data_IF_513638946804
#
_entry.id   IF_513638946804
#
_cell.length_a   1.000
_cell.length_b   1.000
_cell.length_c   1.000
_cell.angle_alpha   90.00
_cell.angle_beta   90.00
_cell.angle_gamma   90.00
#
_symmetry.space_group_name_H-M   'P 1'
#
loop_
_entity.id
_entity.type
_entity.pdbx_description
1 polymer ?
#
# COMPACT_ATOMS: atom_id res chain seq x y z
N UNK A 1 7.86 8.77 14.38
CA UNK A 1 9.84 9.64 14.69
C UNK A 1 9.75 9.94 15.92
N UNK A 2 11.34 10.22 16.07
CA UNK A 2 12.24 10.64 17.38
C UNK A 2 11.64 11.70 17.78
N UNK A 3 11.71 12.59 18.96
CA UNK A 3 11.37 13.83 19.21
C UNK A 3 12.20 14.66 18.33
N UNK A 4 13.71 14.40 18.00
CA UNK A 4 14.69 15.22 17.18
C UNK A 4 14.35 15.46 15.99
N UNK A 5 13.50 14.33 15.29
CA UNK A 5 13.25 14.63 14.38
C UNK A 5 11.87 15.48 14.21
N UNK A 6 11.22 15.59 14.75
CA UNK A 6 10.24 17.17 15.17
C UNK A 6 10.74 18.14 15.23
N UNK A 7 11.44 18.34 16.17
CA UNK A 7 12.15 19.94 16.71
C UNK A 7 12.82 20.05 15.45
N UNK A 8 13.46 19.37 14.64
CA UNK A 8 14.52 19.61 12.94
C UNK A 8 13.16 19.86 12.18
N UNK A 9 12.14 19.61 11.99
CA UNK A 9 10.56 20.01 11.28
C UNK A 9 10.06 21.58 11.61
N UNK A 10 9.82 21.80 13.12
CA UNK A 10 9.33 22.47 13.52
C UNK A 10 10.71 23.97 13.58
N UNK A 11 11.58 23.65 13.89
CA UNK A 11 13.00 24.91 13.32
C UNK A 11 12.89 25.10 11.77
N UNK A 12 12.62 24.32 11.05
CA UNK A 12 12.75 24.38 9.32
C UNK A 12 11.29 25.12 8.63
N UNK A 13 10.20 24.75 10.10
CA UNK A 13 8.81 25.79 9.67
C UNK A 13 8.42 26.57 10.21
N UNK A 14 9.40 27.60 11.35
CA UNK A 14 9.41 28.60 11.65
C UNK A 14 10.78 29.32 11.08
N UNK A 15 11.51 28.68 10.75
CA UNK A 15 12.47 29.43 9.87
C UNK A 15 11.96 30.49 8.42
N UNK A 16 12.34 32.01 9.00
CA UNK A 16 11.84 33.08 8.19
C UNK A 16 12.74 33.13 6.43
N UNK A 17 13.59 31.90 6.55
CA UNK A 17 13.90 31.55 4.82
C UNK A 17 13.31 30.85 4.43
N UNK A 18 12.34 31.54 3.21
CA UNK A 18 10.92 31.02 2.71
C UNK A 18 11.40 29.89 1.79
N UNK A 19 11.73 28.61 1.99
CA UNK A 19 11.63 27.76 1.37
C UNK A 19 10.43 26.91 1.31
N UNK A 20 10.41 27.46 -0.35
CA UNK A 20 9.08 27.74 -1.04
C UNK A 20 8.36 26.18 -1.13
N UNK A 21 8.77 24.86 -0.01
CA UNK A 21 7.44 24.21 -0.08
C UNK A 21 6.51 24.70 1.00
N UNK A 22 5.87 25.69 0.60
CA UNK A 22 4.61 26.26 1.27
C UNK A 22 4.14 24.81 1.70
N UNK A 23 3.71 25.29 3.01
CA UNK A 23 2.61 24.32 4.01
C UNK A 23 1.41 23.78 3.21
N UNK A 24 0.95 24.44 2.05
CA UNK A 24 0.10 23.75 0.66
C UNK A 24 0.96 22.48 0.05
N UNK A 25 2.50 22.85 -0.21
CA UNK A 25 2.84 21.57 -0.64
C UNK A 25 2.76 20.25 0.06
N UNK A 26 2.64 20.65 1.84
CA UNK A 26 2.46 19.30 2.41
C UNK A 26 1.35 19.19 2.14
N UNK A 27 0.43 20.41 2.54
CA UNK A 27 -1.11 19.65 2.24
C UNK A 27 -1.65 18.96 0.98
N UNK A 28 -0.94 19.71 0.37
CA UNK A 28 -1.02 18.60 -1.68
C UNK A 28 -0.73 17.24 -1.23
N UNK A 29 -0.18 16.82 -0.24
CA UNK A 29 -0.33 15.13 -0.60
C UNK A 29 -1.35 14.42 0.54
N UNK A 30 -1.94 15.24 1.24
CA UNK A 30 -2.74 15.12 1.84
C UNK A 30 -4.33 15.10 1.94
N UNK A 31 -4.64 15.83 0.62
CA UNK A 31 -6.01 16.71 0.22
C UNK A 31 -6.14 16.98 -0.93
N UNK A 32 -5.39 16.00 -2.09
CA UNK A 32 -5.79 15.87 -3.30
C UNK A 32 -7.47 15.85 -3.91
N UNK A 33 -8.48 15.32 -2.20
CA UNK A 33 -10.06 15.08 -2.24
C UNK A 33 -10.46 16.24 -2.08
N UNK A 34 -10.27 17.62 -1.76
CA UNK A 34 -10.70 18.31 -1.41
C UNK A 34 -10.16 19.94 -2.62
N UNK A 35 -10.91 20.39 -3.48
CA UNK A 35 -10.32 21.28 -3.90
C UNK A 35 -11.10 22.74 -3.99
N UNK A 36 -12.42 22.60 -3.53
CA UNK A 36 -13.59 23.80 -3.34
C UNK A 36 -13.76 23.89 -1.70
N UNK A 37 -13.50 25.38 -1.29
CA UNK A 37 -14.07 25.46 0.69
C UNK A 37 -15.20 24.93 0.57
N UNK A 38 -15.46 24.26 2.20
CA UNK A 38 -16.66 23.75 2.79
C UNK A 38 -17.39 24.09 4.04
N UNK A 39 -18.72 24.51 4.08
CA UNK A 39 -19.06 25.21 5.22
C UNK A 39 -20.63 24.44 5.68
N UNK A 40 -20.65 24.28 7.13
CA UNK A 40 -22.31 23.96 7.41
C UNK A 40 -22.93 25.44 7.72
N UNK A 41 -24.24 25.54 7.29
CA UNK A 41 -24.96 26.46 7.21
C UNK A 41 -25.28 27.12 9.18
N UNK A 42 -25.46 25.90 9.52
CA UNK A 42 -25.78 25.64 11.19
C UNK A 42 -24.88 26.66 11.84
N UNK A 43 -23.19 26.05 11.60
CA UNK A 43 -22.07 26.98 11.98
C UNK A 43 -22.14 28.54 12.27
N UNK A 44 -22.56 28.59 10.57
CA UNK A 44 -23.21 30.38 10.14
C UNK A 44 -23.40 30.71 11.18
N UNK A 45 -25.16 30.41 11.23
CA UNK A 45 -25.40 30.71 12.38
C UNK A 45 -24.90 30.86 13.53
N UNK A 46 -24.18 29.82 14.07
CA UNK A 46 -23.83 29.79 15.61
C UNK A 46 -22.54 30.83 15.84
N UNK A 47 -22.02 30.86 14.57
CA UNK A 47 -20.91 32.04 14.69
C UNK A 47 -21.06 33.71 14.57
N UNK A 48 -22.08 33.40 13.62
CA UNK A 48 -22.81 34.70 13.59
C UNK A 48 -23.01 35.40 15.16
N UNK A 49 -24.14 34.42 15.70
CA UNK A 49 -24.50 34.94 17.17
C UNK A 49 -23.24 34.94 17.98
N UNK A 50 -22.41 33.97 18.01
CA UNK A 50 -21.25 34.16 18.94
C UNK A 50 -20.28 34.95 18.69
N UNK A 51 -19.75 35.39 17.44
CA UNK A 51 -18.58 36.05 16.96
C UNK A 51 -18.76 37.54 16.00
N UNK A 52 -20.35 37.48 15.81
CA UNK A 52 -20.83 38.44 15.34
C UNK A 52 -20.08 38.62 13.58
N UNK A 53 -19.57 37.51 13.15
CA UNK A 53 -18.94 37.21 12.01
C UNK A 53 -18.85 35.40 12.03
N UNK A 54 -19.07 35.17 10.36
CA UNK A 54 -19.01 33.61 9.97
C UNK A 54 -17.39 33.34 9.69
N UNK A 55 -16.91 32.28 9.69
CA UNK A 55 -15.14 32.13 9.52
C UNK A 55 -15.29 30.04 9.11
N UNK A 56 -14.19 30.08 7.82
CA UNK A 56 -14.25 29.39 7.48
C UNK A 56 -13.40 27.81 8.55
N UNK A 57 -14.59 27.10 8.78
CA UNK A 57 -13.85 26.20 9.63
C UNK A 57 -12.83 24.96 9.02
N UNK A 58 -11.55 25.10 10.12
CA UNK A 58 -10.70 24.10 9.26
C UNK A 58 -11.19 22.51 9.23
N UNK A 59 -11.94 21.98 10.24
CA UNK A 59 -12.48 20.77 10.22
C UNK A 59 -13.63 20.60 9.56
N UNK A 60 -14.49 21.51 8.69
CA UNK A 60 -15.17 21.53 7.78
C UNK A 60 -13.96 21.23 6.11
N UNK A 61 -13.08 21.14 6.20
CA UNK A 61 -12.04 21.08 5.18
C UNK A 61 -10.94 20.07 4.90
N UNK A 62 -11.58 19.33 6.15
CA UNK A 62 -10.86 18.25 6.15
C UNK A 62 -11.04 16.73 4.86
N UNK A 63 -10.14 15.76 4.90
CA UNK A 63 -10.60 14.98 3.75
C UNK A 63 -11.72 13.69 3.85
N UNK A 64 -12.74 13.78 3.03
CA UNK A 64 -13.39 12.59 3.08
C UNK A 64 -14.44 12.93 4.07
N UNK A 65 -14.36 14.21 4.99
CA UNK A 65 -15.78 14.33 5.97
C UNK A 65 -16.57 15.45 4.78
N UNK A 66 -17.84 14.68 5.06
CA UNK A 66 -18.99 15.10 4.20
C UNK A 66 -20.21 15.72 5.34
N UNK A 67 -19.84 15.79 7.04
CA UNK A 67 -21.06 15.99 7.42
C UNK A 67 -20.38 16.84 9.04
N UNK A 68 -20.99 17.77 9.43
CA UNK A 68 -20.32 18.74 10.47
C UNK A 68 -20.07 18.12 11.26
N UNK A 69 -19.02 17.98 12.68
CA UNK A 69 -19.24 17.35 13.74
C UNK A 69 -19.91 18.03 14.53
N UNK A 70 -20.59 18.71 15.02
CA UNK A 70 -21.09 20.01 15.91
C UNK A 70 -22.48 19.32 15.16
N UNK A 71 -23.07 20.09 14.08
CA UNK A 71 -24.91 19.81 13.60
C UNK A 71 -24.73 18.45 13.36
N UNK A 72 -24.30 17.33 12.54
CA UNK A 72 -24.05 16.79 12.06
C UNK A 72 -25.33 16.42 11.03
N UNK A 73 -25.48 17.71 9.99
CA UNK A 73 -25.51 18.11 8.77
C UNK A 73 -24.96 17.99 7.61
N UNK A 74 -24.62 17.64 6.55
CA UNK A 74 -24.19 17.71 5.54
C UNK A 74 -23.66 18.68 5.07
N UNK A 75 -22.26 18.76 4.74
CA UNK A 75 -21.66 20.49 4.99
C UNK A 75 -21.93 20.71 3.03
N UNK A 76 -21.98 21.82 3.51
CA UNK A 76 -21.76 22.39 1.87
C UNK A 76 -20.65 22.59 0.97
N UNK A 77 -20.40 22.38 0.15
CA UNK A 77 -19.18 22.97 -1.14
C UNK A 77 -19.44 24.23 -1.76
N UNK A 78 -19.10 25.08 -1.54
CA UNK A 78 -18.66 26.70 -2.05
C UNK A 78 -18.28 25.95 -3.18
N UNK A 79 -18.80 27.43 -4.02
CA UNK A 79 -18.05 27.76 -5.64
C UNK A 79 -16.65 28.34 -5.36
N UNK A 80 -16.11 28.65 -4.41
CA UNK A 80 -14.83 29.32 -3.78
C UNK A 80 -13.61 27.83 -3.91
N UNK A 81 -12.67 27.92 -5.10
CA UNK A 81 -11.68 27.08 -4.61
C UNK A 81 -10.67 26.92 -3.48
N UNK A 82 -10.00 26.32 -3.27
CA UNK A 82 -9.20 26.43 -1.79
C UNK A 82 -8.09 27.32 -2.63
N UNK A 83 -7.80 27.09 -3.75
CA UNK A 83 -6.68 27.93 -4.50
C UNK A 83 -6.80 29.04 -4.90
N UNK A 84 -7.89 30.12 -4.50
CA UNK A 84 -7.84 31.12 -4.75
C UNK A 84 -7.38 31.92 -3.94
N UNK A 85 -6.56 32.88 -4.38
CA UNK A 85 -5.48 34.18 -3.88
C UNK A 85 -6.32 34.95 -3.81
N UNK A 86 -7.31 35.24 -4.20
CA UNK A 86 -8.30 36.62 -4.02
C UNK A 86 -8.23 36.85 -2.93
N UNK A 87 -9.56 38.00 -2.49
CA UNK A 87 -10.29 38.31 -1.25
C UNK A 87 -11.42 37.06 -1.15
N UNK A 88 -11.63 36.06 -0.43
CA UNK A 88 -12.46 34.63 -0.40
C UNK A 88 -13.65 35.68 0.76
N UNK A 89 -14.97 35.44 -0.11
CA UNK A 89 -15.63 35.68 1.12
C UNK A 89 -16.39 35.14 2.20
N UNK A 90 -17.27 35.56 3.47
CA UNK A 90 -17.54 35.18 4.51
C UNK A 90 -18.27 34.02 4.37
N UNK A 91 -17.85 32.56 4.72
CA UNK A 91 -18.96 31.34 4.66
C UNK A 91 -20.37 31.72 4.44
N UNK A 92 -20.91 32.22 5.42
CA UNK A 92 -22.65 33.06 5.21
C UNK A 92 -23.02 33.65 4.10
N UNK A 93 -21.73 34.17 3.07
CA UNK A 93 -22.42 34.73 1.87
C UNK A 93 -21.89 34.36 0.70
N UNK A 94 -21.50 32.67 0.97
CA UNK A 94 -21.26 31.86 0.00
C UNK A 94 -21.68 31.67 -0.78
N UNK A 95 -22.80 31.41 -1.97
CA UNK A 95 -23.28 29.81 -2.58
C UNK A 95 -22.34 28.48 -2.52
N UNK A 96 -23.50 27.69 -2.54
CA UNK A 96 -22.92 26.11 -2.73
C UNK A 96 -23.88 25.13 -2.22
N UNK A 97 -23.35 23.65 -2.95
CA UNK A 97 -24.20 23.11 -2.97
C UNK A 97 -23.83 21.62 -1.81
N UNK A 98 -25.29 21.55 -1.38
CA UNK A 98 -24.96 20.28 -0.27
C UNK A 98 -24.44 19.25 -0.74
N UNK A 99 -23.16 18.67 -0.06
CA UNK A 99 -22.22 17.74 -0.15
C UNK A 99 -22.94 16.43 -0.19
N UNK A 100 -23.37 15.49 -1.01
CA UNK A 100 -23.58 14.41 -0.63
C UNK A 100 -22.95 13.23 -0.21
N UNK A 101 -23.50 12.44 0.27
CA UNK A 101 -22.45 11.27 1.32
C UNK A 101 -22.76 10.07 0.27
N UNK A 102 -21.96 9.51 -0.14
CA UNK A 102 -21.53 8.49 -1.13
C UNK A 102 -22.34 7.28 -0.40
N UNK A 103 -23.32 6.86 -1.57
CA UNK A 103 -23.98 5.77 -0.94
C UNK A 103 -23.18 4.36 -0.30
N UNK A 104 -22.09 3.95 -0.97
CA UNK A 104 -21.01 2.45 -0.52
C UNK A 104 -20.77 2.99 0.41
N UNK A 105 -20.32 4.35 1.01
CA UNK A 105 -19.89 4.95 2.40
C UNK A 105 -21.20 4.42 3.93
N UNK A 106 -22.42 5.69 3.38
CA UNK A 106 -23.07 5.50 4.22
C UNK A 106 -23.15 6.05 5.05
N UNK A 107 -24.33 6.98 5.81
CA UNK A 107 -24.31 8.25 6.96
C UNK A 107 -23.37 7.77 8.18
N UNK A 108 -23.19 6.67 8.60
CA UNK A 108 -23.15 5.73 9.89
C UNK A 108 -21.31 6.12 10.09
N UNK A 109 -21.08 5.76 8.45
CA UNK A 109 -19.20 5.71 8.44
C UNK A 109 -18.75 6.87 8.26
N UNK A 110 -19.79 7.94 7.69
CA UNK A 110 -19.45 9.43 7.18
C UNK A 110 -19.39 9.92 8.54
N UNK A 111 -20.30 10.06 9.52
CA UNK A 111 -20.36 10.62 10.88
C UNK A 111 -18.97 10.12 11.60
N UNK A 112 -18.66 8.78 11.77
CA UNK A 112 -17.43 8.55 11.71
C UNK A 112 -16.43 9.18 11.90
N UNK A 113 -16.06 9.32 10.69
CA UNK A 113 -15.05 9.45 9.96
C UNK A 113 -14.63 11.02 10.46
N UNK A 114 -15.90 12.02 10.61
CA UNK A 114 -15.87 12.95 10.77
C UNK A 114 -15.63 13.73 12.32
N UNK A 115 -16.06 12.67 12.98
CA UNK A 115 -15.57 12.53 14.40
C UNK A 115 -14.10 12.24 14.41
N UNK A 116 -13.60 11.30 14.12
CA UNK A 116 -12.37 10.69 14.29
C UNK A 116 -11.44 12.09 13.47
N UNK A 117 -11.87 12.58 12.40
CA UNK A 117 -11.08 13.69 12.02
C UNK A 117 -11.23 14.68 12.56
N UNK A 118 -12.05 15.36 12.93
CA UNK A 118 -11.89 16.52 14.27
C UNK A 118 -11.28 16.27 15.79
N UNK A 119 -11.09 15.35 15.84
CA UNK A 119 -10.86 15.07 17.05
C UNK A 119 -9.33 14.87 16.77
N UNK A 120 -8.87 14.51 15.76
CA UNK A 120 -7.18 14.32 15.43
C UNK A 120 -6.62 15.81 15.17
N UNK A 121 -7.37 16.87 14.62
CA UNK A 121 -7.19 18.16 14.37
C UNK A 121 -7.38 19.08 15.83
N UNK A 122 -8.19 18.66 16.78
CA UNK A 122 -8.48 19.44 17.53
C UNK A 122 -7.39 18.42 18.41
N UNK A 123 -6.22 17.58 18.68
CA UNK A 123 -5.77 17.00 19.29
C UNK A 123 -4.12 17.47 19.71
N UNK A 124 -4.05 18.81 19.85
CA UNK A 124 -2.47 19.32 19.51
C UNK A 124 -1.64 19.13 20.46
N UNK A 125 -1.84 18.38 21.60
CA UNK A 125 -1.03 18.29 22.83
C UNK A 125 -1.08 16.65 22.97
N UNK A 126 -1.94 15.69 22.52
CA UNK A 126 -1.82 14.49 23.04
C UNK A 126 -0.44 13.54 23.00
N UNK A 127 -0.18 13.10 23.90
CA UNK A 127 0.82 12.09 24.04
C UNK A 127 1.39 11.14 22.52
N UNK A 128 2.56 10.90 22.67
CA UNK A 128 3.54 10.18 21.44
C UNK A 128 2.33 8.79 21.64
N UNK A 129 1.08 8.86 20.55
CA UNK A 129 0.67 7.37 20.25
C UNK A 129 1.15 6.55 19.51
N UNK A 130 1.81 5.24 19.73
CA UNK A 130 2.06 4.11 19.01
C UNK A 130 1.37 3.77 18.40
N UNK A 131 0.33 4.50 17.16
CA UNK A 131 -0.19 3.80 16.18
C UNK A 131 -0.27 2.21 15.63
N UNK A 132 1.10 2.11 15.45
CA UNK A 132 1.20 0.61 15.24
C UNK A 132 0.67 -0.27 16.26
N UNK A 133 1.73 -0.43 17.28
CA UNK A 133 0.55 -1.21 18.67
C UNK A 133 -0.78 -1.01 18.82
N UNK A 134 -1.17 -0.17 18.72
CA UNK A 134 -2.83 0.06 19.12
C UNK A 134 -3.14 -0.39 18.18
N UNK A 135 -3.12 -0.26 16.63
CA UNK A 135 -3.46 -1.04 15.91
C UNK A 135 -3.64 -2.78 15.96
N UNK A 136 -2.45 -3.14 15.80
CA UNK A 136 -1.78 -4.75 16.31
C UNK A 136 -2.66 -5.12 17.83
N UNK A 137 -2.90 -4.44 18.98
CA UNK A 137 -3.22 -5.12 20.18
C UNK A 137 -4.86 -5.12 18.98
N UNK A 138 -5.27 -4.03 18.76
CA UNK A 138 -6.73 -4.19 18.39
C UNK A 138 -7.75 -5.16 17.07
N UNK A 139 -6.46 -5.43 16.33
CA UNK A 139 -6.35 -6.47 14.93
C UNK A 139 -6.62 -8.06 15.54
N UNK A 140 -5.74 -8.02 17.23
CA UNK A 140 -5.51 -9.51 17.60
C UNK A 140 -7.03 -9.18 18.02
N UNK A 141 -7.18 -8.41 18.87
CA UNK A 141 -8.88 -8.28 20.24
C UNK A 141 -9.83 -9.24 18.97
N UNK A 142 -9.52 -8.67 17.09
CA UNK A 142 -10.77 -8.95 16.46
C UNK A 142 -10.29 -9.96 16.02
N UNK A 143 -10.00 -10.75 15.97
CA UNK A 143 -9.03 -11.83 15.68
C UNK A 143 -8.14 -12.33 14.17
N UNK A 144 -7.93 -11.00 14.03
CA UNK A 144 -7.45 -10.51 12.92
C UNK A 144 -5.86 -11.46 12.74
N UNK A 145 -5.30 -11.67 14.22
CA UNK A 145 -4.02 -12.10 14.50
C UNK A 145 -4.05 -13.79 15.49
N UNK A 146 -2.68 -13.40 16.02
CA UNK A 146 -2.27 -14.40 16.71
C UNK A 146 -1.77 -13.54 18.18
N UNK A 147 -1.87 -14.64 19.04
CA UNK A 147 -1.41 -14.11 20.54
C UNK A 147 0.26 -14.19 20.00
N UNK A 148 0.77 -14.71 19.14
CA UNK A 148 2.20 -14.02 19.15
C UNK A 148 2.52 -13.08 18.69
N UNK A 149 1.63 -11.75 18.92
CA UNK A 149 1.72 -10.36 18.26
C UNK A 149 2.02 -10.12 16.69
N UNK A 150 1.45 -11.93 15.84
CA UNK A 150 1.29 -11.30 14.29
C UNK A 150 0.28 -11.21 14.10
N UNK A 151 0.35 -10.45 13.01
CA UNK A 151 -1.21 -9.93 12.26
C UNK A 151 -1.42 -10.12 11.26
N UNK A 152 -2.33 -10.88 10.53
CA UNK A 152 -2.22 -11.04 9.78
C UNK A 152 -3.07 -9.97 8.21
N UNK A 153 -2.63 -9.34 7.83
CA UNK A 153 -2.56 -8.07 7.32
C UNK A 153 -3.71 -7.97 6.13
N UNK A 154 -2.76 -8.95 5.55
CA UNK A 154 -3.75 -9.83 3.69
C UNK A 154 -5.11 -9.74 4.21
N UNK A 155 -5.82 -10.15 5.14
CA UNK A 155 -7.07 -10.94 5.43
C UNK A 155 -7.81 -9.59 6.37
N UNK A 156 -7.07 -8.32 6.73
CA UNK A 156 -7.40 -7.18 7.47
C UNK A 156 -7.83 -6.20 6.48
N UNK A 157 -6.55 -5.83 5.25
CA UNK A 157 -6.74 -5.39 3.79
C UNK A 157 -7.68 -5.93 3.29
N UNK A 158 -8.30 -6.92 2.82
CA UNK A 158 -9.34 -7.71 2.08
C UNK A 158 -10.50 -7.00 2.69
N UNK A 159 -11.02 -7.37 4.19
CA UNK A 159 -11.84 -7.21 4.75
C UNK A 159 -12.09 -5.14 4.70
N UNK A 160 -11.29 -4.60 5.34
CA UNK A 160 -11.52 -3.26 4.95
C UNK A 160 -11.79 -2.70 3.63
N UNK A 161 -10.91 -3.08 2.47
CA UNK A 161 -11.46 -2.68 0.99
C UNK A 161 -12.97 -3.45 0.49
N UNK A 162 -13.61 -4.23 1.77
CA UNK A 162 -14.81 -4.59 1.47
C UNK A 162 -15.89 -3.71 2.46
N UNK A 163 -15.57 -3.30 3.05
CA UNK A 163 -16.45 -2.73 4.29
C UNK A 163 -16.27 -0.95 3.64
N UNK A 164 -15.16 -0.44 3.16
CA UNK A 164 -15.39 1.02 2.36
C UNK A 164 -16.14 0.91 0.94
N UNK A 165 -15.72 -0.40 0.42
CA UNK A 165 -16.02 -0.46 -1.12
C UNK A 165 -14.72 -0.24 -2.04
N UNK A 166 -14.45 -1.07 -3.26
CA UNK A 166 -13.70 -0.36 -3.70
C UNK A 166 -13.28 0.91 -4.40
N UNK A 167 -14.75 1.26 -4.90
CA UNK A 167 -15.04 2.24 -5.74
C UNK A 167 -14.99 3.41 -4.75
N UNK A 168 -15.37 3.40 -3.68
CA UNK A 168 -15.44 4.95 -2.84
C UNK A 168 -13.38 4.77 -2.20
N UNK A 169 -12.87 3.44 -2.13
CA UNK A 169 -11.40 3.63 -1.71
C UNK A 169 -10.70 4.37 -2.74
N UNK A 170 -11.25 4.39 -3.74
CA UNK A 170 -10.56 5.13 -5.20
C UNK A 170 -11.26 6.36 -5.47
N UNK A 171 -12.36 6.53 -4.92
CA UNK A 171 -12.43 8.12 -5.01
C UNK A 171 -11.80 8.87 -3.95
N UNK A 172 -11.05 8.78 -3.08
CA UNK A 172 -10.75 9.19 -2.50
C UNK A 172 -9.29 9.17 -2.23
N UNK A 173 -8.76 8.63 -3.39
CA UNK A 173 -7.21 8.22 -3.68
C UNK A 173 -6.82 6.77 -1.94
N UNK A 174 -7.64 6.33 -1.58
CA UNK A 174 -6.90 5.38 -0.57
C UNK A 174 -7.44 4.01 -1.21
N UNK A 175 -6.93 4.00 -2.68
CA UNK A 175 -7.56 2.12 -3.34
C UNK A 175 -6.16 1.09 -2.74
N UNK A 176 -6.90 0.37 -1.93
CA UNK A 176 -5.78 -1.16 -1.68
C UNK A 176 -5.70 -1.93 -2.78
N UNK A 177 -4.99 -2.23 -3.64
CA UNK A 177 -4.56 -3.11 -4.20
C UNK A 177 -4.28 -4.50 -3.52
N UNK A 178 -4.55 -5.24 -4.72
CA UNK A 178 -4.25 -6.90 -4.43
C UNK A 178 -2.70 -7.44 -4.76
N UNK A 179 -2.01 -7.83 -3.57
CA UNK A 179 -0.90 -8.34 -3.19
C UNK A 179 -0.50 -7.94 -1.93
N UNK A 180 1.10 -8.36 -1.39
CA UNK A 180 1.55 -8.49 -0.51
C UNK A 180 1.82 -7.46 0.10
N UNK A 181 1.93 -6.60 -0.18
CA UNK A 181 1.99 -4.97 0.87
C UNK A 181 1.27 -4.02 0.12
N UNK A 182 0.01 -3.97 1.07
CA UNK A 182 -1.05 -2.99 1.12
C UNK A 182 -1.05 -1.46 2.37
N UNK A 183 -1.52 -0.64 1.74
CA UNK A 183 -1.01 0.02 3.21
C UNK A 183 -1.86 -0.09 4.49
N UNK A 184 -3.10 -0.82 4.40
CA UNK A 184 -3.57 -1.25 6.15
C UNK A 184 -2.43 -1.80 6.22
N UNK A 185 -1.85 -3.16 5.16
CA UNK A 185 -0.61 -3.79 5.79
C UNK A 185 0.75 -3.09 6.79
N UNK A 186 0.46 -1.92 6.01
CA UNK A 186 1.53 -1.15 6.01
C UNK A 186 2.00 -0.41 7.34
N UNK A 187 0.48 -0.21 7.86
CA UNK A 187 -0.34 0.31 9.11
C UNK A 187 0.48 -0.18 10.22
N UNK A 188 0.10 -1.69 9.89
CA UNK A 188 0.37 -3.02 11.37
C UNK A 188 1.72 -3.10 11.25
N UNK A 189 2.71 -2.18 10.19
CA UNK A 189 4.42 -2.94 10.30
C UNK A 189 4.83 -1.58 10.75
N UNK A 190 6.28 -1.44 11.30
CA UNK A 190 7.19 -0.82 11.44
C UNK A 190 7.86 0.37 10.09
N UNK A 191 6.82 0.44 9.15
CA UNK A 191 7.28 1.22 7.77
C UNK A 191 6.12 2.48 7.59
N UNK A 192 6.87 3.37 7.65
CA UNK A 192 6.36 4.92 7.77
C UNK A 192 6.38 5.28 6.08
N UNK A 193 6.48 4.54 5.50
CA UNK A 193 6.32 5.11 4.21
C UNK A 193 4.69 5.09 3.89
N UNK A 194 4.56 6.22 2.85
CA UNK A 194 3.27 6.48 2.29
C UNK A 194 1.97 6.32 2.89
N UNK A 195 1.99 6.53 4.50
CA UNK A 195 0.74 6.59 5.11
C UNK A 195 0.36 7.65 6.01
N UNK A 196 -0.98 8.60 4.98
CA UNK A 196 -1.29 9.73 4.96
C UNK A 196 -2.48 9.34 5.94
N UNK A 197 -2.39 10.73 6.84
CA UNK A 197 -3.44 10.99 8.01
C UNK A 197 -5.42 10.56 7.51
N UNK A 198 -5.52 10.47 5.99
CA UNK A 198 -6.79 9.95 5.91
C UNK A 198 -6.73 8.38 5.87
N UNK A 199 -5.55 7.45 5.95
CA UNK A 199 -6.04 6.35 6.39
C UNK A 199 -5.74 5.89 7.43
N UNK A 200 -5.01 6.70 8.24
CA UNK A 200 -4.85 6.20 9.85
C UNK A 200 -6.55 6.49 9.87
N UNK A 201 -6.77 7.31 9.73
CA UNK A 201 -8.86 7.76 9.78
C UNK A 201 -9.45 6.71 9.45
N UNK A 202 -9.89 6.58 8.47
CA UNK A 202 -10.06 4.84 7.69
C UNK A 202 -9.65 3.95 8.09
N UNK A 203 -8.93 3.45 9.05
CA UNK A 203 -8.26 2.45 9.72
C UNK A 203 -9.23 2.34 11.00
N UNK A 204 -9.03 3.59 11.82
CA UNK A 204 -9.34 3.55 13.12
C UNK A 204 -10.82 3.56 13.37
N UNK A 205 -11.78 4.13 11.99
CA UNK A 205 -13.24 4.04 11.55
C UNK A 205 -13.43 2.57 11.35
N UNK A 206 -12.73 1.63 11.03
CA UNK A 206 -12.97 0.27 10.33
C UNK A 206 -12.77 -0.54 11.54
N UNK A 207 -11.16 -0.49 12.44
CA UNK A 207 -11.28 -1.46 13.74
C UNK A 207 -12.32 -1.10 14.91
N UNK A 208 -12.84 0.25 15.10
CA UNK A 208 -13.73 0.16 15.82
C UNK A 208 -15.47 -0.15 15.69
N UNK A 209 -15.72 -0.29 14.23
CA UNK A 209 -16.62 -0.88 13.77
C UNK A 209 -17.05 -2.45 13.96
N UNK A 210 -15.60 -2.78 15.13
CA UNK A 210 -15.47 -4.20 15.11
C UNK A 210 -15.68 -5.44 14.43
N UNK A 211 -15.17 -5.23 13.15
CA UNK A 211 -14.89 -6.17 11.65
C UNK A 211 -14.88 -7.67 12.13
N UNK A 212 -15.42 -8.91 12.05
CA UNK A 212 -15.01 -9.90 11.61
C UNK A 212 -13.97 -10.49 10.74
N UNK A 213 -12.76 -11.27 10.70
CA UNK A 213 -12.18 -11.47 9.29
C UNK A 213 -13.27 -12.59 8.84
N UNK A 214 -13.13 -11.96 7.59
CA UNK A 214 -13.82 -13.17 6.33
C UNK A 214 -13.10 -13.90 6.13
N UNK A 215 -11.81 -14.71 6.96
CA UNK A 215 -11.61 -16.01 6.57
C UNK A 215 -10.92 -16.35 7.30
N UNK A 216 -10.56 -17.23 8.23
CA UNK A 216 -9.79 -18.48 9.29
C UNK A 216 -8.11 -17.83 9.37
N UNK A 217 -7.63 -16.85 9.76
CA UNK A 217 -6.42 -16.29 8.94
C UNK A 217 -5.18 -17.83 9.26
N UNK A 218 -5.63 -18.74 10.18
CA UNK A 218 -4.34 -19.65 10.44
C UNK A 218 -4.57 -20.40 9.08
N UNK A 219 -5.74 -20.64 8.44
CA UNK A 219 -6.20 -21.70 7.46
C UNK A 219 -6.03 -21.19 6.13
N UNK A 220 -5.40 -19.42 6.19
CA UNK A 220 -5.04 -19.03 4.79
C UNK A 220 -3.91 -19.13 4.89
N UNK A 221 -3.19 -19.10 5.84
CA UNK A 221 -1.58 -19.33 5.92
C UNK A 221 -1.14 -20.61 5.37
N UNK A 222 -2.30 -21.76 5.52
CA UNK A 222 -2.18 -23.44 4.96
C UNK A 222 -2.29 -23.09 3.83
N UNK A 223 -3.02 -22.47 3.32
CA UNK A 223 -3.54 -22.45 1.83
C UNK A 223 -2.44 -21.81 0.67
N UNK A 224 -1.84 -20.62 1.16
CA UNK A 224 -0.38 -19.89 0.46
C UNK A 224 0.79 -20.45 0.50
N UNK A 225 1.00 -20.57 1.81
CA UNK A 225 2.67 -22.29 1.72
C UNK A 225 2.05 -22.65 0.31
N UNK A 226 2.84 -22.17 -0.76
CA UNK A 226 3.28 -23.13 -1.96
C UNK A 226 3.18 -24.41 -2.18
N UNK A 227 1.92 -25.03 -2.80
CA UNK A 227 2.58 -26.50 -3.48
C UNK A 227 3.85 -26.70 -3.29
N UNK A 228 4.47 -27.74 -2.68
CA UNK A 228 6.01 -28.16 -2.85
C UNK A 228 6.24 -28.34 -4.07
N UNK A 229 6.91 -27.82 -4.57
CA UNK A 229 7.64 -27.69 -6.43
C UNK A 229 7.83 -29.14 -6.79
N UNK A 230 7.13 -29.84 -7.48
CA UNK A 230 7.45 -31.18 -7.99
C UNK A 230 9.07 -30.88 -8.47
N UNK A 231 10.20 -31.05 -7.97
CA UNK A 231 11.26 -31.14 -8.92
C UNK A 231 11.70 -32.35 -9.57
N UNK A 232 11.03 -33.38 -9.19
CA UNK A 232 11.17 -34.95 -10.48
C UNK A 232 10.11 -34.31 -11.73
N UNK A 233 9.04 -33.43 -12.01
CA UNK A 233 8.34 -33.13 -12.98
C UNK A 233 9.24 -31.97 -13.68
N UNK A 234 9.77 -31.17 -13.15
CA UNK A 234 10.92 -30.11 -13.32
C UNK A 234 11.48 -30.72 -14.26
N UNK A 235 12.31 -31.69 -13.40
CA UNK A 235 13.98 -32.06 -14.33
C UNK A 235 13.76 -33.00 -15.22
N UNK A 236 12.03 -33.68 -15.54
CA UNK A 236 12.06 -34.65 -16.58
C UNK A 236 11.50 -33.95 -17.60
N UNK A 237 10.79 -32.59 -17.51
CA UNK A 237 10.91 -31.36 -18.63
C UNK A 237 11.51 -30.91 -19.35
N UNK A 238 12.83 -30.32 -17.66
CA UNK A 238 14.11 -29.91 -18.84
C UNK A 238 15.01 -30.92 -19.50
N UNK A 239 15.23 -32.23 -18.99
CA UNK A 239 15.85 -33.45 -19.53
C UNK A 239 14.82 -33.41 -21.10
N UNK A 240 13.76 -33.34 -21.18
CA UNK A 240 13.35 -33.63 -23.05
C UNK A 240 13.73 -32.53 -23.50
N UNK A 241 13.76 -31.40 -23.21
CA UNK A 241 13.69 -30.08 -23.86
C UNK A 241 15.32 -29.98 -24.17
N UNK A 242 15.91 -30.37 -23.31
CA UNK A 242 17.70 -29.93 -23.87
C UNK A 242 17.97 -31.13 -24.87
N UNK A 243 17.49 -32.70 -24.86
CA UNK A 243 17.38 -33.61 -25.66
C UNK A 243 17.06 -33.05 -26.55
N UNK A 244 15.64 -32.95 -26.89
CA UNK A 244 14.84 -32.56 -27.97
C UNK A 244 15.76 -31.49 -28.82
N UNK A 245 16.62 -30.41 -28.08
CA UNK A 245 17.63 -29.42 -28.50
C UNK A 245 18.73 -30.22 -29.03
N UNK A 246 19.59 -30.73 -28.39
CA UNK A 246 20.27 -31.18 -29.24
C UNK A 246 20.61 -32.23 -30.53
N UNK A 247 19.45 -32.96 -30.52
CA UNK A 247 19.18 -34.01 -31.62
C UNK A 247 18.60 -32.43 -32.83
N UNK A 248 18.45 -31.72 -32.65
CA UNK A 248 18.29 -30.47 -33.31
C UNK A 248 19.52 -30.03 -33.92
N UNK A 249 20.44 -30.19 -33.13
CA UNK A 249 22.01 -29.51 -33.45
C UNK A 249 22.64 -30.70 -34.23
N UNK A 250 22.38 -31.52 -33.93
CA UNK A 250 22.99 -32.96 -34.44
C UNK A 250 22.39 -33.31 -35.74
N UNK A 251 20.84 -33.11 -35.94
CA UNK A 251 21.00 -33.07 -37.67
C UNK A 251 21.37 -32.14 -38.54
N UNK A 252 21.54 -30.87 -37.66
CA UNK A 252 21.69 -29.63 -38.25
C UNK A 252 23.80 -29.96 -38.84
N UNK A 253 23.84 -30.06 -38.30
CA UNK A 253 25.61 -30.83 -38.12
C UNK A 253 26.59 -29.38 -36.84
N UNK A 254 25.40 -28.65 -36.18
CA UNK A 254 25.70 -27.62 -35.73
C UNK A 254 26.27 -28.29 -33.54
N UNK A 255 27.14 -27.42 -33.46
CA UNK A 255 27.26 -27.83 -31.76
C UNK A 255 26.34 -26.92 -31.37
N UNK A 256 26.08 -27.06 -30.05
CA UNK A 256 25.76 -26.15 -28.60
C UNK A 256 25.84 -26.01 -27.30
N UNK A 257 26.19 -25.07 -26.71
CA UNK A 257 26.74 -24.87 -24.82
C UNK A 257 25.69 -25.30 -24.06
N UNK A 258 26.31 -25.56 -23.17
CA UNK A 258 25.23 -25.93 -21.79
C UNK A 258 24.55 -24.76 -21.37
N UNK A 259 25.64 -23.48 -21.75
CA UNK A 259 24.31 -22.48 -21.39
C UNK A 259 23.16 -21.91 -21.91
N UNK A 260 23.33 -22.24 -23.44
CA UNK A 260 21.87 -22.30 -24.27
C UNK A 260 21.11 -23.52 -24.16
N UNK A 261 21.70 -24.49 -23.77
CA UNK A 261 20.36 -25.66 -23.31
C UNK A 261 19.96 -25.09 -21.77
N UNK A 262 20.30 -24.31 -21.18
CA UNK A 262 19.92 -24.81 -19.77
C UNK A 262 18.77 -22.95 -19.90
N UNK A 263 19.30 -21.81 -20.62
CA UNK A 263 18.80 -21.16 -21.13
C UNK A 263 17.34 -21.69 -21.95
N UNK A 264 17.49 -22.30 -22.89
CA UNK A 264 16.37 -23.12 -23.34
C UNK A 264 15.07 -24.05 -23.10
N UNK A 265 15.76 -24.61 -21.57
CA UNK A 265 14.92 -24.83 -20.89
C UNK A 265 14.57 -24.04 -19.79
N UNK A 266 14.30 -23.00 -19.61
CA UNK A 266 14.19 -22.03 -18.62
C UNK A 266 14.71 -22.68 -17.31
N UNK A 267 15.67 -22.66 -16.65
CA UNK A 267 16.48 -23.72 -16.05
C UNK A 267 17.58 -23.09 -15.46
N UNK A 268 18.37 -22.06 -15.87
CA UNK A 268 19.48 -22.16 -15.74
C UNK A 268 19.89 -21.02 -14.72
N UNK A 269 19.14 -20.35 -13.96
CA UNK A 269 18.72 -19.58 -12.91
C UNK A 269 18.57 -21.00 -11.62
N UNK A 270 17.82 -21.46 -11.51
CA UNK A 270 17.26 -22.62 -10.55
C UNK A 270 18.45 -23.66 -10.48
N UNK A 271 18.98 -24.09 -11.62
CA UNK A 271 20.06 -25.48 -12.07
C UNK A 271 21.43 -24.84 -11.10
N UNK A 272 21.93 -23.50 -11.24
CA UNK A 272 22.90 -22.66 -10.81
C UNK A 272 22.58 -22.61 -9.04
N UNK A 273 21.51 -22.03 -8.77
CA UNK A 273 21.23 -21.82 -7.15
C UNK A 273 20.62 -23.13 -6.63
N UNK A 274 20.21 -23.98 -7.22
CA UNK A 274 19.70 -25.71 -6.76
C UNK A 274 20.00 -26.61 -7.34
N UNK A 275 21.14 -26.72 -7.72
CA UNK A 275 21.82 -27.70 -8.08
C UNK A 275 21.62 -29.60 -7.53
N UNK A 276 21.43 -29.61 -6.60
CA UNK A 276 21.04 -30.64 -5.99
C UNK A 276 19.64 -31.10 -6.18
N UNK A 277 18.50 -30.35 -6.49
CA UNK A 277 17.61 -30.82 -6.78
C UNK A 277 17.42 -31.27 -7.87
N UNK A 278 18.44 -31.42 -9.29
CA UNK A 278 18.64 -31.79 -10.52
C UNK A 278 20.05 -32.79 -10.46
N UNK A 279 19.77 -33.92 -9.84
CA UNK A 279 20.08 -35.19 -10.00
C UNK A 279 20.75 -35.83 -11.36
N UNK A 280 19.32 -36.11 -11.81
CA UNK A 280 19.47 -36.75 -13.54
C UNK A 280 19.77 -35.93 -14.87
N UNK A 281 19.36 -34.66 -14.46
CA UNK A 281 20.18 -33.35 -15.37
C UNK A 281 21.18 -33.33 -15.25
N UNK A 282 22.24 -33.37 -13.81
CA UNK A 282 23.50 -33.15 -14.01
C UNK A 282 24.41 -34.48 -14.40
N UNK A 283 23.84 -35.55 -14.32
CA UNK A 283 24.45 -36.77 -15.01
C UNK A 283 23.99 -36.49 -16.56
N UNK A 284 23.20 -36.34 -16.92
CA UNK A 284 23.03 -36.18 -18.51
C UNK A 284 23.62 -34.62 -19.36
N UNK A 285 24.06 -33.36 -18.37
CA UNK A 285 24.98 -32.68 -19.04
C UNK A 285 26.36 -33.28 -18.67
N UNK A 286 26.77 -34.70 -17.85
CA UNK A 286 27.98 -34.95 -17.72
C UNK A 286 28.07 -35.31 -18.98
N UNK A 287 27.17 -36.31 -19.33
CA UNK A 287 27.46 -36.96 -20.53
C UNK A 287 27.44 -36.58 -21.55
N UNK A 288 26.57 -34.93 -21.99
CA UNK A 288 26.53 -34.26 -22.76
C UNK A 288 28.14 -33.50 -23.38
N UNK A 289 28.58 -33.43 -21.97
CA UNK A 289 29.86 -32.74 -22.48
C UNK A 289 30.98 -33.44 -22.98
N UNK A 290 30.85 -34.95 -22.94
CA UNK A 290 31.39 -35.52 -23.27
C UNK A 290 31.58 -35.45 -24.70
N UNK A 291 30.16 -35.51 -25.98
CA UNK A 291 29.83 -36.05 -26.45
C UNK A 291 30.25 -35.11 -27.81
N UNK A 292 30.50 -35.03 -28.97
CA UNK A 292 31.32 -34.56 -30.22
C UNK A 292 30.15 -32.98 -30.26
N UNK A 293 29.17 -33.30 -30.01
CA UNK A 293 28.10 -31.87 -30.31
C UNK A 293 28.18 -30.98 -28.96
N UNK A 294 28.82 -31.07 -27.84
CA UNK A 294 29.28 -30.03 -26.96
C UNK A 294 30.20 -28.91 -27.42
N UNK A 295 29.92 -27.99 -27.80
CA UNK A 295 30.98 -26.89 -28.40
C UNK A 295 32.71 -27.07 -27.28
N UNK A 296 32.49 -27.28 -26.05
CA UNK A 296 33.19 -27.31 -25.02
C UNK A 296 33.34 -28.79 -24.77
N UNK A 297 34.47 -29.40 -25.41
CA UNK A 297 34.92 -30.73 -24.42
C UNK A 297 35.90 -30.71 -23.50
N UNK A 298 35.33 -31.41 -22.26
CA UNK A 298 36.56 -31.60 -21.14
C UNK A 298 37.73 -32.23 -21.61
N UNK A 299 38.96 -31.23 -22.03
CA UNK A 299 39.78 -32.32 -21.91
C UNK A 299 40.84 -30.90 -23.19
N UNK A 300 40.15 -29.72 -23.78
CA UNK A 300 41.42 -28.99 -24.55
C UNK A 300 41.71 -27.66 -24.02
N UNK A 301 42.39 -27.90 -22.44
CA UNK A 301 42.85 -26.48 -22.68
C UNK A 301 44.56 -26.74 -23.11
N UNK A 302 44.84 -26.04 -24.26
CA UNK A 302 46.23 -26.23 -24.20
C UNK A 302 47.19 -24.78 -23.30
N UNK A 303 47.54 -25.23 -22.29
CA UNK A 303 48.11 -24.09 -21.51
C UNK A 303 49.43 -23.73 -22.18
N UNK A 304 49.19 -22.44 -22.70
CA UNK A 304 49.98 -21.26 -23.08
C UNK A 304 51.26 -21.12 -21.60
N UNK A 305 51.74 -22.27 -21.25
CA UNK A 305 53.09 -21.36 -20.50
C UNK A 305 54.07 -20.42 -21.87
N UNK A 306 54.08 -19.25 -21.37
CA UNK A 306 54.65 -18.35 -22.39
C UNK A 306 56.08 -18.47 -20.93
N UNK A 307 57.54 -18.67 -21.39
CA UNK A 307 58.46 -18.34 -20.76
C UNK A 307 58.82 -17.17 -20.48
#
# INVERSE_FOLDING_TARGET
>A
MSSQGRERITEKLVSPDGSKRCIASLVQNATRSVDKLRFCPECCVDDQRKYGQTYWHRTHQLPCVYLCSTHWTPLHVSWISIQCKARISAPGEASGDELRIPKTLGHERARRIAEISTQALSQYKAPFVDFQDMYQRRAIELGYGLSSKQVFGSVLSDDLRTFYSPRFLTSVDCTVLRGTVTWPSLLLRQSSQNCTALKHVLMIAFLESNPSPSRNPIEFLRREKTKKKNWVSIEKKAIQTVSRLVAKHRTAGTRVTVASLLEAADIASRYRHQRSNFPLLTEWLKRFRASPQSERQTGGRQGNYQL
#
